data_IF_573816383239
#
_entry.id   IF_573816383239
#
_cell.length_a   1.000
_cell.length_b   1.000
_cell.length_c   1.000
_cell.angle_alpha   90.00
_cell.angle_beta   90.00
_cell.angle_gamma   90.00
#
_symmetry.space_group_name_H-M   'P 1'
#
loop_
_entity.id
_entity.type
_entity.pdbx_description
1 polymer ?
#
# COMPACT_ATOMS: atom_id res chain seq x y z
N UNK A 1 3.04 -12.84 -1.41
CA UNK A 1 2.26 -13.07 -0.36
C UNK A 1 1.14 -12.01 -0.37
N UNK A 2 0.03 -12.33 -0.24
CA UNK A 2 -1.05 -11.36 0.02
C UNK A 2 -1.53 -10.69 1.08
N UNK A 3 -1.41 -9.21 1.16
CA UNK A 3 -1.70 -8.33 2.60
C UNK A 3 -2.76 -7.25 2.15
N UNK A 4 -3.27 -6.54 3.06
CA UNK A 4 -4.10 -5.72 3.38
C UNK A 4 -2.93 -4.88 4.48
N UNK A 5 -3.34 -3.13 3.49
CA UNK A 5 -2.28 -2.01 3.88
C UNK A 5 -3.13 -0.95 3.88
N UNK A 6 -3.18 -0.32 4.99
CA UNK A 6 -3.77 0.79 5.58
C UNK A 6 -2.44 2.05 5.75
N UNK A 7 -2.64 2.77 4.18
CA UNK A 7 -1.63 4.01 3.97
C UNK A 7 -2.52 5.34 3.68
N UNK A 8 -1.50 6.45 4.73
CA UNK A 8 -1.98 7.83 4.26
C UNK A 8 -0.73 8.55 3.88
N UNK A 9 -1.24 9.69 3.03
CA UNK A 9 0.19 10.29 2.86
C UNK A 9 0.96 10.05 2.01
N UNK A 10 2.35 10.72 1.91
CA UNK A 10 3.58 10.29 0.90
C UNK A 10 3.95 9.23 1.64
N UNK A 11 4.43 9.34 2.70
CA UNK A 11 4.61 8.05 3.62
C UNK A 11 3.59 6.56 3.26
N UNK A 12 2.27 6.94 3.20
CA UNK A 12 1.61 5.33 2.64
C UNK A 12 2.20 5.26 1.42
N UNK A 13 2.19 6.20 0.14
CA UNK A 13 2.79 5.67 -0.93
C UNK A 13 3.84 5.01 -1.21
N UNK A 14 4.73 5.50 -0.54
CA UNK A 14 6.37 5.12 -0.05
C UNK A 14 6.08 3.60 -0.14
N UNK A 15 5.57 3.63 1.29
CA UNK A 15 5.19 2.26 2.32
C UNK A 15 4.26 1.19 0.79
N UNK A 16 3.55 1.16 0.37
CA UNK A 16 3.17 0.38 -1.10
C UNK A 16 4.36 0.26 -1.99
N UNK A 17 4.85 1.00 -2.14
CA UNK A 17 5.28 0.72 -3.26
C UNK A 17 6.86 -0.32 -2.73
N UNK A 18 7.20 -0.07 -1.52
CA UNK A 18 8.66 -1.02 -0.89
C UNK A 18 7.75 -2.40 -0.88
N UNK A 19 6.58 -2.65 -0.15
CA UNK A 19 5.84 -3.98 -0.20
C UNK A 19 5.55 -4.61 -1.93
N UNK A 20 5.18 -3.71 -2.79
CA UNK A 20 5.45 -4.02 -4.13
C UNK A 20 6.65 -4.71 -4.87
N UNK A 21 7.74 -3.84 -4.08
CA UNK A 21 9.20 -4.53 -4.68
C UNK A 21 9.41 -5.86 -3.91
N UNK A 22 9.15 -5.78 -2.88
CA UNK A 22 9.27 -6.82 -2.23
C UNK A 22 8.56 -8.11 -2.44
N UNK A 23 7.15 -7.71 -3.60
CA UNK A 23 6.73 -9.07 -3.73
C UNK A 23 5.06 -9.64 -3.28
N UNK A 24 4.64 -8.61 -2.66
CA UNK A 24 3.44 -8.57 -2.18
C UNK A 24 2.88 -7.99 -2.98
N UNK A 25 1.42 -8.94 -3.04
CA UNK A 25 0.30 -8.54 -3.72
C UNK A 25 -1.00 -8.04 -2.75
N UNK A 26 -1.23 -6.57 -3.18
CA UNK A 26 -1.29 -5.80 -2.44
C UNK A 26 -3.11 -5.45 -3.22
N UNK A 27 -4.12 -5.97 -2.08
CA UNK A 27 -5.84 -5.94 -3.33
C UNK A 27 -6.26 -4.76 -3.64
N UNK A 28 -6.16 -3.79 -2.05
CA UNK A 28 -6.79 -2.34 -2.65
C UNK A 28 -6.35 -1.50 -0.81
N UNK A 29 -5.79 -0.71 -1.25
CA UNK A 29 -5.03 0.43 -0.31
C UNK A 29 -6.75 1.62 -0.33
N UNK A 30 -6.55 2.37 0.58
CA UNK A 30 -7.97 2.77 0.96
C UNK A 30 -7.00 4.90 1.25
N UNK A 31 -7.72 5.36 0.55
CA UNK A 31 -7.11 7.34 0.39
C UNK A 31 -8.37 7.77 0.89
N UNK A 32 -8.62 8.67 1.80
CA UNK A 32 -9.53 9.34 2.12
C UNK A 32 -10.26 10.52 1.04
N UNK A 33 -9.91 10.86 0.24
CA UNK A 33 -10.18 11.51 -1.05
C UNK A 33 -11.07 10.65 -2.16
N UNK A 34 -11.54 9.56 -1.73
CA UNK A 34 -12.47 8.90 -2.59
C UNK A 34 -13.21 8.00 -1.91
#
# INVERSE_FOLDING_TARGET
>A
MKAVVFAYHDMGCAGIQSLLDSGYEIGRYFHPSG
#
